data_IF_232247415598
#
_entry.id   IF_232247415598
#
_cell.length_a   1.000
_cell.length_b   1.000
_cell.length_c   1.000
_cell.angle_alpha   90.00
_cell.angle_beta   90.00
_cell.angle_gamma   90.00
#
_symmetry.space_group_name_H-M   'P 1'
#
loop_
_entity.id
_entity.type
_entity.pdbx_description
1 polymer ?
#
# COMPACT_ATOMS: atom_id res chain seq x y z
N UNK A 1 -11.53 12.04 -27.56
CA UNK A 1 -11.99 11.92 -25.52
C UNK A 1 -10.37 12.17 -25.09
N UNK A 2 -9.58 10.48 -24.95
CA UNK A 2 -8.41 10.76 -24.56
C UNK A 2 -7.28 11.35 -24.64
N UNK A 3 -7.12 12.12 -25.77
CA UNK A 3 -6.26 13.61 -25.97
C UNK A 3 -6.78 14.67 -25.46
N UNK A 4 -7.99 15.42 -25.37
CA UNK A 4 -8.39 16.25 -24.33
C UNK A 4 -7.99 15.96 -22.46
N UNK A 5 -8.29 14.73 -22.08
CA UNK A 5 -8.25 14.23 -20.74
C UNK A 5 -6.43 14.46 -20.32
N UNK A 6 -5.65 13.86 -21.27
CA UNK A 6 -4.11 13.74 -21.37
C UNK A 6 -3.71 15.70 -21.42
N UNK A 7 -4.28 16.47 -22.17
CA UNK A 7 -3.77 17.96 -22.00
C UNK A 7 -4.63 18.67 -20.83
N UNK A 8 -6.02 18.06 -20.66
CA UNK A 8 -6.42 18.83 -19.25
C UNK A 8 -5.47 17.92 -17.89
N UNK A 9 -4.92 16.74 -17.83
CA UNK A 9 -4.15 16.29 -17.28
C UNK A 9 -2.47 17.31 -17.39
N UNK A 10 -2.02 17.58 -17.95
CA UNK A 10 -1.20 18.40 -18.44
C UNK A 10 -1.25 19.15 -18.01
N UNK A 11 -2.11 20.03 -17.95
CA UNK A 11 -2.66 21.55 -17.43
C UNK A 11 -2.54 22.01 -16.44
N UNK A 12 -2.17 21.21 -14.99
CA UNK A 12 -2.03 20.79 -14.04
C UNK A 12 -1.01 21.26 -13.49
N UNK A 13 -0.73 21.87 -12.64
CA UNK A 13 0.61 22.30 -11.46
C UNK A 13 1.61 20.55 -11.24
N UNK A 14 2.74 20.76 -11.83
CA UNK A 14 3.83 19.55 -11.84
C UNK A 14 3.52 18.34 -10.06
N UNK A 15 4.00 19.50 -8.82
CA UNK A 15 3.42 18.76 -7.80
C UNK A 15 2.22 18.00 -7.63
N UNK A 16 1.66 18.43 -8.04
CA UNK A 16 -0.12 17.61 -8.42
C UNK A 16 -0.03 16.12 -9.22
N UNK A 17 0.88 16.28 -10.46
CA UNK A 17 1.01 15.35 -11.20
C UNK A 17 1.86 14.45 -10.93
N UNK A 18 2.42 15.02 -10.31
CA UNK A 18 3.64 13.87 -9.70
C UNK A 18 3.00 13.12 -8.64
N UNK A 19 2.54 13.87 -7.39
CA UNK A 19 1.66 13.28 -6.74
C UNK A 19 0.38 12.24 -6.83
N UNK A 20 -0.23 12.53 -8.00
CA UNK A 20 -1.01 11.58 -8.58
C UNK A 20 -0.61 10.21 -9.43
N UNK A 21 0.69 10.69 -10.09
CA UNK A 21 1.11 9.81 -10.62
C UNK A 21 1.18 8.60 -9.72
N UNK A 22 2.30 8.59 -8.19
CA UNK A 22 3.34 8.20 -7.54
C UNK A 22 2.05 7.52 -6.98
N UNK A 23 0.65 7.95 -6.46
CA UNK A 23 -0.37 7.24 -5.69
C UNK A 23 -1.64 6.45 -6.31
N UNK A 24 -1.13 6.45 -8.23
CA UNK A 24 -1.32 5.56 -8.80
C UNK A 24 -1.05 4.12 -9.17
N UNK A 25 0.71 4.94 -8.72
CA UNK A 25 1.45 3.34 -9.02
C UNK A 25 1.36 2.77 -7.66
N UNK A 26 1.13 3.32 -6.37
CA UNK A 26 0.81 2.58 -5.08
C UNK A 26 -0.19 2.10 -5.36
N UNK A 27 -1.34 2.51 -5.87
CA UNK A 27 -2.64 1.74 -5.98
C UNK A 27 -2.64 0.75 -6.82
N UNK A 28 -1.69 0.18 -7.37
CA UNK A 28 -1.56 -0.87 -8.02
C UNK A 28 -0.61 -1.90 -7.28
N UNK A 29 0.21 -1.55 -6.17
CA UNK A 29 0.98 -1.93 -5.36
C UNK A 29 0.85 -2.56 -4.07
N UNK A 30 -0.42 -1.74 -3.40
CA UNK A 30 -1.12 -2.05 -2.38
C UNK A 30 -2.03 -3.48 -2.03
N UNK A 31 -3.10 -3.47 -2.65
CA UNK A 31 -3.97 -4.82 -3.31
C UNK A 31 -3.01 -5.62 -3.62
N UNK A 32 -1.98 -5.87 -4.18
CA UNK A 32 -1.03 -7.09 -4.21
C UNK A 32 -0.21 -7.54 -2.90
N UNK A 33 0.37 -6.65 -2.36
CA UNK A 33 0.69 -6.56 -0.73
C UNK A 33 0.12 -7.04 0.01
N UNK A 34 -1.47 -6.96 0.03
CA UNK A 34 -2.10 -7.31 0.57
C UNK A 34 -2.85 -8.79 1.03
N UNK A 35 -2.89 -8.82 -0.40
CA UNK A 35 -3.27 -10.06 -0.64
C UNK A 35 -2.37 -11.18 -0.59
N UNK A 36 -1.10 -10.99 -0.82
CA UNK A 36 0.19 -11.62 -0.40
C UNK A 36 0.36 -11.92 1.05
N UNK A 37 0.45 -11.32 1.57
CA UNK A 37 0.52 -11.09 2.79
C UNK A 37 -0.20 -12.10 3.65
N UNK A 38 -1.65 -12.09 3.65
CA UNK A 38 -2.60 -13.03 3.86
C UNK A 38 -2.19 -14.55 3.76
N UNK A 39 -2.22 -14.41 2.75
CA UNK A 39 -1.73 -16.18 1.72
C UNK A 39 -0.66 -16.76 2.08
N UNK A 40 0.11 -15.74 2.38
CA UNK A 40 1.78 -16.15 2.51
C UNK A 40 1.58 -17.15 3.95
N UNK A 41 1.34 -15.84 5.12
CA UNK A 41 0.93 -16.39 6.56
C UNK A 41 0.36 -18.14 6.33
N UNK A 42 -1.12 -17.60 5.87
CA UNK A 42 -1.72 -19.29 5.51
C UNK A 42 -1.33 -19.99 5.08
N UNK A 43 -0.25 -20.07 4.16
CA UNK A 43 0.43 -21.35 3.93
C UNK A 43 1.27 -21.81 4.05
N UNK A 44 2.35 -21.03 5.08
CA UNK A 44 3.24 -21.32 5.62
C UNK A 44 3.15 -21.61 6.97
N UNK A 45 1.98 -21.56 7.61
CA UNK A 45 1.72 -21.96 9.08
C UNK A 45 0.57 -22.66 9.50
N UNK A 46 -0.79 -22.93 8.42
CA UNK A 46 -2.12 -23.32 8.31
C UNK A 46 -3.27 -22.45 9.82
N UNK A 47 -2.14 -21.39 9.82
CA UNK A 47 -2.64 -20.78 11.48
C UNK A 47 -3.33 -19.35 11.49
N UNK A 48 -4.94 -19.22 11.55
CA UNK A 48 -5.30 -18.21 11.00
C UNK A 48 -5.26 -17.19 12.06
N UNK A 49 -4.85 -17.51 13.91
CA UNK A 49 -4.40 -16.50 14.71
C UNK A 49 -3.59 -16.01 14.36
N UNK A 50 -2.47 -16.00 13.75
CA UNK A 50 -1.27 -15.35 12.79
C UNK A 50 -1.32 -14.23 12.10
N UNK A 51 -2.72 -14.58 11.24
CA UNK A 51 -3.17 -13.27 10.21
C UNK A 51 -3.54 -12.35 10.81
N UNK A 52 -4.62 -12.77 11.96
CA UNK A 52 -5.27 -11.93 13.13
C UNK A 52 -4.24 -10.89 14.01
N UNK A 53 -2.85 -11.74 14.55
CA UNK A 53 -2.24 -10.62 14.90
C UNK A 53 -1.50 -10.15 14.27
N UNK A 54 -1.31 -10.44 13.25
CA UNK A 54 -0.94 -9.59 11.75
C UNK A 54 -1.82 -8.37 11.37
N UNK A 55 -2.91 -8.29 11.77
CA UNK A 55 -4.11 -7.67 11.12
C UNK A 55 -3.46 -6.66 12.13
N UNK A 56 -3.98 -7.06 13.82
CA UNK A 56 -4.27 -6.36 15.02
C UNK A 56 -2.77 -5.43 15.07
N UNK A 57 -1.57 -5.99 14.88
CA UNK A 57 -0.56 -4.84 14.92
C UNK A 57 -0.45 -3.94 14.01
N UNK A 58 -0.91 -4.05 12.70
CA UNK A 58 -1.11 -2.99 11.90
C UNK A 58 -1.76 -2.17 11.97
N UNK A 59 -3.28 -2.33 12.74
CA UNK A 59 -4.05 -1.43 13.28
C UNK A 59 -3.76 -0.55 14.25
N UNK A 60 -2.38 -1.19 15.30
CA UNK A 60 -2.06 -0.32 15.96
C UNK A 60 -0.92 0.20 15.74
N UNK A 61 -0.38 0.36 14.17
CA UNK A 61 0.94 1.01 14.36
C UNK A 61 -0.16 2.04 13.31
N UNK A 62 -1.32 1.83 12.70
CA UNK A 62 -1.88 3.23 11.90
C UNK A 62 -1.82 4.53 13.22
N UNK A 63 -2.83 4.29 13.88
CA UNK A 63 -2.75 5.60 14.49
C UNK A 63 -1.56 5.94 15.56
N UNK A 64 -0.84 5.09 15.75
CA UNK A 64 0.30 5.43 16.49
C UNK A 64 1.08 6.43 15.49
N UNK A 65 1.29 5.83 14.44
CA UNK A 65 2.55 6.71 13.14
C UNK A 65 1.13 8.27 13.03
N UNK A 66 0.55 8.28 13.13
CA UNK A 66 -0.39 9.35 12.80
C UNK A 66 -0.18 10.06 14.22
N UNK A 67 0.08 9.88 15.29
CA UNK A 67 0.50 11.04 16.45
C UNK A 67 1.99 11.12 15.73
N UNK A 68 3.20 10.23 15.68
CA UNK A 68 4.52 10.43 15.58
C UNK A 68 4.76 11.49 14.21
N UNK A 69 3.66 11.52 13.51
CA UNK A 69 3.52 12.17 12.25
C UNK A 69 3.52 13.75 12.64
N UNK A 70 2.77 14.10 13.58
CA UNK A 70 2.52 14.98 13.65
C UNK A 70 3.81 15.79 14.19
N UNK A 71 4.25 15.07 15.52
CA UNK A 71 5.79 15.62 15.90
C UNK A 71 6.30 15.70 14.63
N UNK A 72 6.93 14.63 13.93
CA UNK A 72 8.08 14.69 13.21
C UNK A 72 7.38 15.62 11.89
N UNK A 73 6.44 15.99 11.58
CA UNK A 73 5.99 16.68 10.71
C UNK A 73 6.90 18.29 11.05
N UNK A 74 7.26 18.90 12.10
CA UNK A 74 7.77 20.32 12.93
C UNK A 74 9.38 20.09 12.58
N UNK A 75 10.02 19.01 11.93
CA UNK A 75 11.65 18.82 11.58
C UNK A 75 11.65 17.73 10.49
N UNK A 76 10.99 17.11 10.02
CA UNK A 76 11.08 16.51 8.36
C UNK A 76 10.06 17.19 7.52
N UNK A 77 10.70 17.18 6.39
CA UNK A 77 9.67 17.59 4.74
C UNK A 77 8.50 16.64 4.63
N UNK A 78 7.61 16.88 4.79
CA UNK A 78 6.44 15.91 4.74
C UNK A 78 6.68 15.09 3.16
N UNK A 79 7.33 15.26 2.67
CA UNK A 79 7.44 14.63 1.32
C UNK A 79 8.74 13.39 1.65
N UNK A 80 9.40 13.59 2.44
CA UNK A 80 10.20 12.76 3.22
C UNK A 80 9.44 11.50 4.09
N UNK A 81 8.78 12.28 4.73
CA UNK A 81 7.58 10.99 5.23
C UNK A 81 6.73 10.37 4.65
N UNK A 82 6.33 10.93 3.52
CA UNK A 82 5.37 10.39 3.03
C UNK A 82 6.27 8.95 2.00
N UNK A 83 7.20 8.96 1.35
CA UNK A 83 8.31 8.56 0.93
C UNK A 83 8.91 7.49 1.74
N UNK A 84 8.85 7.64 3.18
CA UNK A 84 8.91 6.46 3.84
C UNK A 84 8.15 5.49 4.56
N UNK A 85 6.74 6.18 4.36
CA UNK A 85 5.67 5.47 4.27
C UNK A 85 5.75 4.15 3.27
N UNK A 86 6.07 4.62 2.09
CA UNK A 86 6.05 3.84 1.15
C UNK A 86 7.04 2.60 1.07
N UNK A 87 8.59 3.39 1.30
CA UNK A 87 9.47 2.40 1.52
C UNK A 87 9.32 0.94 2.89
N UNK A 88 8.59 1.89 4.03
CA UNK A 88 8.25 0.93 5.11
C UNK A 88 7.62 -0.45 4.64
N UNK A 89 6.59 0.00 3.59
CA UNK A 89 5.65 -1.45 3.42
C UNK A 89 7.08 -1.88 2.91
N UNK A 90 7.85 -2.03 1.67
CA UNK A 90 8.39 -2.72 1.37
C UNK A 90 9.82 -3.52 2.43
N UNK A 91 9.93 -2.96 3.22
CA UNK A 91 10.65 -3.29 4.22
C UNK A 91 9.93 -4.25 5.12
N UNK A 92 8.61 -3.54 5.61
CA UNK A 92 7.47 -4.94 5.97
C UNK A 92 7.58 -6.86 5.54
N UNK A 93 7.27 -6.07 4.22
CA UNK A 93 7.26 -7.48 3.46
C UNK A 93 8.13 -8.24 3.24
N UNK A 94 9.54 -7.38 2.98
CA UNK A 94 11.07 -8.85 2.91
C UNK A 94 11.17 -8.88 4.15
N UNK A 95 10.71 -8.14 5.49
CA UNK A 95 11.54 -8.80 6.55
C UNK A 95 10.12 -10.19 7.13
N UNK A 96 8.96 -9.70 6.38
CA UNK A 96 8.15 -11.35 6.98
C UNK A 96 8.69 -12.68 5.94
N UNK A 97 8.86 -12.11 4.77
CA UNK A 97 9.51 -13.29 4.09
C UNK A 97 10.85 -13.59 4.27
N UNK A 98 11.60 -13.11 5.37
CA UNK A 98 13.22 -13.30 5.83
C UNK A 98 12.57 -14.22 7.22
N UNK A 99 11.52 -14.61 7.45
CA UNK A 99 11.08 -15.08 9.00
C UNK A 99 11.27 -16.55 8.57
N UNK A 100 12.11 -17.24 8.95
CA UNK A 100 12.24 -18.63 8.78
C UNK A 100 11.17 -18.96 9.39
N UNK A 101 10.73 -18.89 10.79
CA UNK A 101 9.43 -19.44 11.45
C UNK A 101 8.59 -18.39 11.57
N UNK A 102 7.54 -18.77 11.18
CA UNK A 102 6.46 -17.45 11.85
C UNK A 102 5.91 -17.31 12.86
N UNK A 103 6.77 -16.98 13.68
CA UNK A 103 6.75 -16.98 15.12
C UNK A 103 5.64 -15.55 15.51
N UNK A 104 4.48 -15.87 16.50
CA UNK A 104 3.81 -14.78 17.60
C UNK A 104 4.25 -13.05 17.33
N UNK A 105 5.96 -12.99 17.85
CA UNK A 105 6.50 -11.73 17.52
C UNK A 105 7.20 -11.31 16.53
N UNK A 106 7.42 -12.30 15.64
CA UNK A 106 7.81 -12.06 14.21
C UNK A 106 6.95 -11.52 13.29
N UNK A 107 5.72 -12.32 13.61
CA UNK A 107 4.34 -11.63 12.87
C UNK A 107 4.02 -10.24 13.26
N UNK A 108 3.74 -9.50 14.35
CA UNK A 108 3.69 -8.75 15.08
C UNK A 108 4.64 -7.86 14.83
N UNK A 109 5.84 -7.58 14.60
CA UNK A 109 6.57 -6.93 14.61
C UNK A 109 6.51 -6.50 13.09
N UNK A 110 6.38 -7.32 12.00
CA UNK A 110 6.21 -7.21 10.64
C UNK A 110 4.87 -6.25 10.10
N UNK A 111 3.99 -7.02 11.19
CA UNK A 111 2.62 -6.42 10.67
C UNK A 111 2.74 -4.29 11.64
N UNK A 112 3.20 -4.60 12.58
CA UNK A 112 3.80 -3.19 13.30
C UNK A 112 4.53 -2.24 12.20
N UNK A 113 5.38 -2.38 11.48
CA UNK A 113 6.44 -2.19 10.49
C UNK A 113 5.32 -1.70 9.17
N UNK A 114 4.34 -2.73 8.81
CA UNK A 114 3.38 -1.90 7.75
C UNK A 114 2.27 -0.84 7.94
N UNK A 115 1.77 -1.56 9.76
CA UNK A 115 1.14 -0.22 9.90
C UNK A 115 1.62 1.47 9.85
N UNK A 116 2.73 0.98 10.71
CA UNK A 116 3.87 2.60 10.65
C UNK A 116 3.64 3.04 9.43
N UNK A 117 3.85 2.42 8.30
CA UNK A 117 4.09 2.61 6.67
C UNK A 117 2.40 2.95 6.01
N UNK A 118 1.48 2.86 6.65
CA UNK A 118 0.33 2.87 6.29
C UNK A 118 0.23 4.43 7.28
N UNK A 119 0.32 4.32 8.23
CA UNK A 119 0.09 5.84 8.68
C UNK A 119 0.71 6.65 8.32
N UNK A 120 2.04 6.61 7.81
CA UNK A 120 2.75 7.71 6.87
C UNK A 120 2.53 7.91 5.64
N UNK A 121 2.01 6.89 5.02
CA UNK A 121 1.38 7.01 3.90
C UNK A 121 0.47 7.97 3.62
N UNK A 122 -0.74 7.48 4.15
CA UNK A 122 -1.87 8.24 4.12
C UNK A 122 -2.13 9.67 4.90
N UNK A 123 -1.46 9.74 6.28
CA UNK A 123 -1.91 10.97 6.79
C UNK A 123 -0.82 11.74 5.78
N UNK A 124 0.75 11.65 5.28
CA UNK A 124 1.11 12.70 4.65
C UNK A 124 0.72 13.09 3.08
N UNK A 125 -0.32 12.14 2.75
CA UNK A 125 -0.42 11.92 1.02
C UNK A 125 -1.91 12.98 1.22
N UNK A 126 -2.85 12.45 1.65
CA UNK A 126 -3.90 13.26 1.98
C UNK A 126 -3.36 14.76 2.33
N UNK A 127 -2.46 15.21 3.51
CA UNK A 127 -1.74 16.29 3.30
C UNK A 127 -1.02 17.31 1.84
N UNK A 128 -0.66 16.17 1.47
CA UNK A 128 0.12 16.98 -0.11
C UNK A 128 -0.79 16.96 -0.98
N UNK A 129 -2.33 16.06 -1.30
CA UNK A 129 -3.25 16.18 -2.06
C UNK A 129 -3.87 17.84 -1.50
N UNK A 130 -4.14 18.23 -0.32
CA UNK A 130 -4.79 19.13 0.17
C UNK A 130 -3.56 20.96 -0.62
N UNK A 131 -2.69 20.81 -0.37
CA UNK A 131 -1.32 21.29 -0.84
C UNK A 131 -0.98 21.79 -1.80
N UNK A 132 -1.42 20.91 -2.56
CA UNK A 132 -1.04 20.64 -4.42
C UNK A 132 -2.28 21.28 -5.20
N UNK A 133 -3.42 20.92 -4.56
CA UNK A 133 -5.05 21.28 -5.32
C UNK A 133 -5.20 22.31 -5.10
N UNK A 134 -6.16 23.07 -5.59
CA UNK A 134 -7.11 24.00 -5.49
C UNK A 134 -8.35 23.45 -5.37
N UNK A 135 -9.52 24.71 -5.06
CA UNK A 135 -10.97 23.83 -4.91
C UNK A 135 -11.41 23.81 -6.16
N UNK A 136 -11.04 24.14 -7.38
CA UNK A 136 -10.91 24.18 -8.85
C UNK A 136 -10.78 22.33 -9.63
N UNK A 137 -9.57 22.07 -8.77
CA UNK A 137 -9.06 20.89 -9.02
C UNK A 137 -9.22 19.78 -8.38
N UNK A 138 -9.41 19.97 -7.09
CA UNK A 138 -9.60 19.05 -5.98
C UNK A 138 -10.37 17.93 -6.23
N UNK A 139 -11.63 18.28 -6.69
CA UNK A 139 -12.67 16.87 -7.08
C UNK A 139 -12.18 16.23 -8.59
N UNK A 140 -10.98 16.76 -9.40
CA UNK A 140 -10.65 15.91 -10.55
C UNK A 140 -9.59 15.00 -9.71
N UNK A 141 -8.97 15.63 -8.76
CA UNK A 141 -7.87 14.90 -8.10
C UNK A 141 -8.06 13.81 -7.79
N UNK A 142 -9.02 13.62 -6.63
CA UNK A 142 -9.63 12.77 -5.60
C UNK A 142 -10.70 11.47 -6.68
N UNK A 143 -11.35 12.42 -7.80
CA UNK A 143 -12.32 11.58 -8.48
C UNK A 143 -11.12 10.49 -9.68
N UNK A 144 -10.22 10.95 -9.95
CA UNK A 144 -9.00 10.19 -10.63
C UNK A 144 -8.72 9.16 -9.56
N UNK A 145 -7.90 9.60 -8.51
CA UNK A 145 -7.59 8.77 -7.46
C UNK A 145 -8.19 7.56 -6.94
N UNK A 146 -9.42 7.69 -6.22
CA UNK A 146 -10.53 6.71 -6.23
C UNK A 146 -10.90 6.07 -7.21
N UNK A 147 -11.31 6.60 -8.47
CA UNK A 147 -11.22 5.75 -9.75
C UNK A 147 -10.05 4.61 -9.80
N UNK A 148 -9.00 5.16 -9.63
CA UNK A 148 -8.03 3.98 -10.02
C UNK A 148 -7.22 3.12 -9.35
N UNK A 149 -7.77 3.41 -7.67
CA UNK A 149 -8.03 2.86 -6.64
C UNK A 149 -8.82 1.53 -6.48
N UNK A 150 -9.99 2.02 -6.43
CA UNK A 150 -10.83 1.18 -7.14
C UNK A 150 -10.45 -0.20 -8.32
N UNK A 151 -10.71 0.61 -9.19
CA UNK A 151 -10.33 -0.60 -10.45
C UNK A 151 -9.35 -1.70 -9.92
N UNK A 152 -8.01 -0.96 -9.74
CA UNK A 152 -6.92 -1.47 -8.97
C UNK A 152 -7.30 -2.58 -7.76
N UNK A 153 -8.28 -2.10 -6.77
CA UNK A 153 -8.73 -3.30 -6.01
C UNK A 153 -9.62 -4.62 -6.35
N UNK A 154 -9.77 -4.53 -7.75
CA UNK A 154 -10.74 -5.01 -8.14
C UNK A 154 -10.37 -5.99 -9.14
N UNK A 155 -9.19 -5.54 -10.17
CA UNK A 155 -8.81 -5.95 -10.93
C UNK A 155 -7.60 -6.83 -10.61
N UNK A 156 -6.94 -6.40 -9.21
CA UNK A 156 -5.73 -6.76 -8.97
C UNK A 156 -5.97 -8.35 -8.49
N UNK A 157 -6.50 -8.71 -7.42
CA UNK A 157 -7.09 -9.77 -6.97
C UNK A 157 -7.39 -10.79 -7.76
N UNK A 158 -8.66 -10.13 -8.47
CA UNK A 158 -8.91 -11.26 -9.71
C UNK A 158 -8.11 -11.99 -10.44
N UNK A 159 -7.13 -10.90 -11.08
CA UNK A 159 -5.51 -11.19 -11.98
C UNK A 159 -4.83 -12.35 -11.13
N UNK A 160 -4.22 -12.09 -9.96
CA UNK A 160 -3.94 -12.75 -9.27
C UNK A 160 -4.37 -14.16 -8.91
N UNK A 161 -5.54 -14.07 -8.54
CA UNK A 161 -6.56 -15.40 -8.12
C UNK A 161 -6.33 -16.41 -9.66
N UNK A 162 -6.82 -15.62 -10.81
CA UNK A 162 -6.52 -16.47 -12.09
C UNK A 162 -5.10 -16.85 -12.61
N UNK A 163 -4.04 -15.94 -12.32
CA UNK A 163 -3.20 -16.46 -12.37
C UNK A 163 -2.49 -17.53 -12.01
N UNK A 164 -2.69 -17.50 -10.04
CA UNK A 164 -2.48 -19.07 -9.27
C UNK A 164 -3.16 -20.14 -9.86
N UNK A 165 -4.44 -19.83 -10.21
CA UNK A 165 -5.18 -20.85 -10.62
C UNK A 165 -4.66 -22.01 -11.91
N UNK A 166 -4.02 -20.95 -12.72
CA UNK A 166 -3.56 -21.40 -13.88
C UNK A 166 -2.58 -21.71 -14.14
N UNK A 167 -1.46 -21.32 -12.66
CA UNK A 167 -0.07 -22.13 -12.62
C UNK A 167 -0.34 -23.29 -11.74
N UNK A 168 -1.17 -23.75 -11.08
CA UNK A 168 -1.12 -25.08 -10.56
C UNK A 168 -1.82 -25.91 -11.59
N UNK A 169 -2.00 -25.55 -12.62
CA UNK A 169 -3.18 -26.53 -13.61
C UNK A 169 -1.59 -27.14 -14.46
N UNK A 170 -0.31 -26.53 -14.21
CA UNK A 170 0.81 -26.35 -14.98
C UNK A 170 1.62 -26.66 -13.59
N UNK A 171 1.89 -27.98 -13.94
CA UNK A 171 3.00 -28.50 -12.61
C UNK A 171 3.94 -28.00 -12.20
N UNK A 172 4.14 -26.50 -12.36
CA UNK A 172 5.39 -25.94 -11.73
C UNK A 172 5.20 -26.12 -9.94
N UNK A 173 3.65 -26.24 -9.51
CA UNK A 173 3.72 -25.96 -8.19
C UNK A 173 3.48 -27.63 -7.62
N UNK A 174 3.71 -28.20 -7.84
CA UNK A 174 3.41 -29.56 -7.68
C UNK A 174 5.00 -30.32 -6.32
N UNK A 175 5.13 -29.68 -5.02
CA UNK A 175 5.28 -30.49 -4.77
C UNK A 175 6.59 -30.25 -4.30
N UNK A 176 7.77 -29.25 -4.01
CA UNK A 176 8.61 -29.02 -3.38
C UNK A 176 9.05 -27.33 -2.74
N UNK A 177 7.97 -26.89 -2.02
CA UNK A 177 8.65 -25.85 -1.05
C UNK A 177 8.32 -26.64 0.34
#
# INVERSE_FOLDING_TARGET
MLAKEINFFKSHPLPMRVLLLTNLIYALVLPIIELFIGAYIMRKSDDISLVVIFQLSLYIGIPATFMLNGFLLKHVKISRLYSLGMLLSGISMTAMMALDELTTWGIFGTGLIMGLSYGFFWANRDYLALNTTKDGNRNYYYGIETFFYTIAGIIIPLGAGAFIAATKSNAWFDGNI
#
